data_IF_473213967373
#
_entry.id   IF_473213967373
#
_cell.length_a   1.000
_cell.length_b   1.000
_cell.length_c   1.000
_cell.angle_alpha   90.00
_cell.angle_beta   90.00
_cell.angle_gamma   90.00
#
_symmetry.space_group_name_H-M   'P 1'
#
loop_
_entity.id
_entity.type
_entity.pdbx_description
1 polymer ?
#
# COMPACT_ATOMS: atom_id res chain seq x y z
N UNK A 1 6.57 -10.91 -12.34
CA UNK A 1 6.84 -9.76 -12.56
C UNK A 1 7.73 -9.51 -12.32
N UNK A 2 8.85 -9.48 -13.61
CA UNK A 2 10.12 -9.55 -13.36
C UNK A 2 10.38 -7.93 -13.51
N UNK A 3 10.79 -7.18 -12.98
CA UNK A 3 10.93 -5.73 -12.90
C UNK A 3 12.37 -5.56 -13.44
N UNK A 4 12.34 -4.90 -14.46
CA UNK A 4 13.28 -4.43 -15.70
C UNK A 4 13.80 -3.41 -15.10
N UNK A 5 14.98 -2.89 -15.44
CA UNK A 5 15.71 -2.13 -14.61
C UNK A 5 15.63 -0.27 -15.48
N UNK A 6 14.90 -0.48 -15.96
CA UNK A 6 14.33 0.92 -16.80
C UNK A 6 12.81 1.59 -16.10
N UNK A 7 12.40 0.41 -15.77
CA UNK A 7 10.94 0.93 -14.68
C UNK A 7 11.46 1.90 -13.61
N UNK A 8 10.27 2.94 -13.70
CA UNK A 8 10.59 4.31 -12.97
C UNK A 8 11.01 3.64 -10.89
N UNK A 9 12.13 3.99 -10.58
CA UNK A 9 11.96 3.49 -9.08
C UNK A 9 11.78 4.50 -8.55
N UNK A 10 10.26 4.22 -7.55
CA UNK A 10 9.30 5.31 -7.18
C UNK A 10 8.31 5.74 -7.42
N UNK A 11 7.44 4.75 -8.68
CA UNK A 11 6.38 4.69 -8.92
C UNK A 11 5.48 4.77 -7.55
N UNK A 12 4.64 5.40 -7.06
CA UNK A 12 3.76 4.72 -5.65
C UNK A 12 2.26 4.08 -6.26
N UNK A 13 1.91 4.27 -7.48
CA UNK A 13 0.91 3.98 -7.45
C UNK A 13 1.26 2.93 -9.02
N UNK A 14 0.36 1.60 -9.44
CA UNK A 14 0.28 1.23 -10.53
C UNK A 14 -1.23 1.58 -11.15
N UNK A 15 -1.05 1.64 -12.62
CA UNK A 15 -2.46 1.95 -13.25
C UNK A 15 -2.96 0.74 -14.23
N UNK A 16 -4.18 1.03 -14.84
CA UNK A 16 -5.19 -0.37 -15.20
C UNK A 16 -4.94 -1.52 -14.71
N UNK A 17 -5.89 -2.38 -14.20
CA UNK A 17 -6.07 -3.85 -13.64
C UNK A 17 -7.45 -3.73 -14.24
N UNK A 18 -7.56 -4.52 -14.83
CA UNK A 18 -8.84 -5.11 -15.12
C UNK A 18 -10.15 -6.06 -13.85
N UNK A 19 -11.29 -5.94 -13.99
CA UNK A 19 -11.90 -6.67 -13.06
C UNK A 19 -11.08 -8.28 -13.18
N UNK A 20 -10.75 -8.72 -12.07
CA UNK A 20 -10.82 -10.35 -11.68
C UNK A 20 -9.55 -10.76 -12.53
N UNK A 21 -8.75 -9.58 -12.57
CA UNK A 21 -7.07 -9.70 -13.34
C UNK A 21 -6.42 -10.46 -12.83
N UNK A 22 -5.84 -12.06 -12.84
CA UNK A 22 -4.66 -12.84 -11.89
C UNK A 22 -3.79 -11.66 -11.12
N UNK A 23 -3.12 -10.42 -11.50
CA UNK A 23 -2.31 -9.55 -10.71
C UNK A 23 -3.07 -9.20 -9.71
N UNK A 24 -4.38 -9.16 -9.71
CA UNK A 24 -5.16 -8.76 -8.28
C UNK A 24 -4.69 -9.43 -7.02
N UNK A 25 -4.95 -10.61 -7.06
CA UNK A 25 -4.75 -12.26 -6.25
C UNK A 25 -3.32 -11.45 -5.95
N UNK A 26 -2.27 -11.77 -6.44
CA UNK A 26 -0.68 -11.36 -6.46
C UNK A 26 -0.57 -10.14 -5.38
N UNK A 27 -1.16 -9.26 -5.65
CA UNK A 27 -0.71 -7.78 -4.94
C UNK A 27 -1.58 -8.22 -3.43
N UNK A 28 -3.51 -8.81 -3.56
CA UNK A 28 -3.92 -9.11 -2.12
C UNK A 28 -2.98 -10.06 -1.55
N UNK A 29 -2.35 -10.91 -2.38
CA UNK A 29 -1.39 -11.29 -1.41
C UNK A 29 -0.28 -10.92 -1.05
N UNK A 30 0.73 -10.73 -1.97
CA UNK A 30 2.56 -10.09 -1.40
C UNK A 30 2.77 -8.85 -0.86
N UNK A 31 1.48 -7.81 -1.21
CA UNK A 31 1.32 -6.31 -0.91
C UNK A 31 0.09 -6.10 0.03
N UNK A 32 -0.72 -7.09 -0.10
CA UNK A 32 -1.87 -6.54 1.37
C UNK A 32 -2.24 -7.48 2.29
N UNK A 33 -1.20 -8.56 1.91
CA UNK A 33 -0.92 -9.85 2.97
C UNK A 33 -2.70 -10.29 3.40
N UNK A 34 -3.34 -10.24 2.46
CA UNK A 34 -4.88 -10.31 2.35
C UNK A 34 -5.13 -11.83 2.51
N UNK A 35 -6.30 -12.36 3.23
CA UNK A 35 -6.09 -14.02 3.21
C UNK A 35 -7.58 -14.10 2.02
N UNK A 36 -8.07 -15.04 0.84
CA UNK A 36 -9.43 -15.25 0.48
C UNK A 36 -10.34 -14.76 1.10
N UNK A 37 -11.35 -14.16 0.70
CA UNK A 37 -12.97 -14.17 1.39
C UNK A 37 -12.55 -12.94 2.83
N UNK A 38 -11.16 -12.50 3.02
CA UNK A 38 -11.46 -11.81 4.07
C UNK A 38 -10.45 -10.27 4.16
N UNK A 39 -10.96 -9.25 4.79
CA UNK A 39 -10.51 -7.71 5.12
C UNK A 39 -9.07 -7.83 4.62
N UNK A 40 -8.29 -6.93 4.24
CA UNK A 40 -6.78 -6.32 4.13
C UNK A 40 -6.39 -5.89 5.30
N UNK A 41 -5.71 -7.03 6.32
CA UNK A 41 -5.16 -7.00 7.68
C UNK A 41 -4.44 -5.15 7.56
N UNK A 42 -5.30 -4.27 8.85
CA UNK A 42 -4.63 -2.85 9.20
C UNK A 42 -4.58 -2.35 10.42
N UNK A 43 -4.12 -1.05 10.70
CA UNK A 43 -4.19 -0.50 12.34
C UNK A 43 -5.30 -0.88 12.97
N UNK A 44 -6.27 -1.56 12.31
CA UNK A 44 -7.45 -2.00 13.46
C UNK A 44 -7.53 -2.88 13.89
N UNK A 45 -6.58 -3.96 13.30
CA UNK A 45 -6.07 -5.11 13.91
C UNK A 45 -5.62 -5.38 15.63
N UNK A 46 -6.32 -5.52 16.16
CA UNK A 46 -6.09 -5.51 17.76
C UNK A 46 -6.14 -6.78 18.35
N UNK A 47 -6.09 -8.04 17.65
CA UNK A 47 -5.81 -9.44 18.47
C UNK A 47 -4.75 -9.49 18.41
N UNK A 48 -4.32 -10.48 19.50
CA UNK A 48 -2.73 -10.79 19.96
C UNK A 48 -2.51 -11.62 19.61
N UNK A 49 -1.39 -11.83 18.46
CA UNK A 49 -1.01 -12.81 17.24
C UNK A 49 -0.33 -13.94 18.20
N UNK A 50 -0.23 -13.92 19.70
CA UNK A 50 0.82 -15.12 20.31
C UNK A 50 -0.48 -15.80 21.09
N UNK A 51 -1.87 -15.33 21.12
CA UNK A 51 -3.33 -16.33 21.62
C UNK A 51 -4.25 -16.37 20.49
N UNK A 52 -4.47 -15.59 19.27
CA UNK A 52 -4.83 -15.86 18.20
C UNK A 52 -4.34 -16.15 16.78
N UNK A 53 -4.52 -17.12 16.17
CA UNK A 53 -4.26 -17.22 14.47
C UNK A 53 -4.42 -16.10 13.68
N UNK A 54 -5.54 -15.22 14.43
CA UNK A 54 -6.36 -14.07 13.08
C UNK A 54 -5.80 -12.94 14.04
N UNK A 55 -4.95 -12.27 13.98
CA UNK A 55 -4.75 -10.59 14.53
C UNK A 55 -5.73 -9.80 14.53
N UNK A 56 -7.05 -9.83 13.16
CA UNK A 56 -7.98 -9.14 12.58
C UNK A 56 -9.41 -9.82 13.69
N UNK A 57 -9.02 -10.61 13.92
CA UNK A 57 -10.38 -12.03 14.89
C UNK A 57 -11.03 -10.37 15.72
N UNK A 58 -10.09 -9.65 16.19
CA UNK A 58 -10.78 -8.95 17.41
C UNK A 58 -10.10 -7.55 16.17
N UNK A 59 -11.13 -6.82 16.48
CA UNK A 59 -11.07 -5.13 15.12
C UNK A 59 -11.36 -3.53 16.22
N UNK A 60 -10.63 -2.97 16.22
CA UNK A 60 -10.66 -1.82 17.11
C UNK A 60 -10.89 -0.21 15.63
N UNK A 61 -11.15 0.29 16.43
CA UNK A 61 -11.26 1.99 15.35
C UNK A 61 -11.04 1.58 14.21
N UNK A 62 -11.19 1.42 12.97
CA UNK A 62 -11.11 1.89 11.65
C UNK A 62 -10.38 2.79 11.22
N UNK A 63 -10.61 4.06 11.83
CA UNK A 63 -9.93 5.20 11.45
C UNK A 63 -8.55 5.66 11.97
N UNK A 64 -8.11 4.96 12.83
CA UNK A 64 -6.64 5.17 13.65
C UNK A 64 -5.83 4.59 12.36
N UNK A 65 -4.59 5.95 11.75
CA UNK A 65 -3.98 5.64 10.97
C UNK A 65 -2.82 5.80 12.37
N UNK A 66 -1.78 4.54 12.23
CA UNK A 66 -0.64 4.46 12.64
C UNK A 66 0.52 4.63 11.59
N UNK A 67 1.38 5.95 11.55
CA UNK A 67 2.48 6.23 10.46
C UNK A 67 3.59 4.95 10.36
N UNK A 68 4.05 4.16 9.83
CA UNK A 68 5.38 2.89 9.17
C UNK A 68 5.69 3.85 8.64
N UNK A 69 7.24 2.58 8.59
CA UNK A 69 8.01 3.11 8.19
C UNK A 69 8.13 3.72 6.28
N UNK A 70 7.65 2.86 5.84
CA UNK A 70 6.88 3.15 4.14
C UNK A 70 6.01 4.49 3.71
N UNK A 71 5.47 4.78 5.71
CA UNK A 71 4.36 6.20 5.58
C UNK A 71 5.26 7.52 5.16
N UNK A 72 6.83 7.38 6.27
CA UNK A 72 7.35 8.24 6.18
C UNK A 72 8.57 8.48 4.54
N UNK A 73 8.50 7.07 3.89
CA UNK A 73 8.94 7.46 2.70
C UNK A 73 7.98 7.62 1.66
N UNK A 74 6.82 7.66 1.89
CA UNK A 74 5.68 8.16 0.98
C UNK A 74 5.76 9.29 1.21
N UNK A 75 5.69 9.91 2.44
CA UNK A 75 5.53 11.19 2.64
C UNK A 75 7.05 12.04 2.38
N UNK A 76 7.98 11.91 2.28
CA UNK A 76 9.20 12.48 2.06
C UNK A 76 9.21 12.53 -0.15
N UNK A 77 8.47 11.33 -0.53
CA UNK A 77 8.46 11.50 -1.97
C UNK A 77 7.37 12.76 -2.96
N UNK A 78 6.47 12.76 -1.42
CA UNK A 78 5.18 13.78 -1.76
C UNK A 78 5.50 15.26 -1.91
N UNK A 79 6.43 15.24 -0.59
CA UNK A 79 7.22 16.35 -0.53
C UNK A 79 7.90 16.98 -1.47
N UNK A 80 8.61 15.94 -1.71
CA UNK A 80 9.55 16.51 -2.59
C UNK A 80 8.95 16.82 -4.63
N UNK A 81 7.99 16.18 -4.62
CA UNK A 81 6.88 16.01 -5.49
C UNK A 81 5.98 17.08 -5.94
N UNK A 82 5.87 17.86 -4.64
CA UNK A 82 4.72 18.91 -4.58
C UNK A 82 5.83 19.92 -4.37
N UNK A 83 7.14 20.14 -4.21
CA UNK A 83 7.90 20.93 -4.16
C UNK A 83 7.96 22.08 -5.45
N UNK A 84 8.01 23.13 -5.19
CA UNK A 84 7.71 24.76 -6.16
C UNK A 84 8.49 24.21 -7.48
N UNK A 85 9.76 23.86 -6.83
CA UNK A 85 10.83 23.57 -8.09
C UNK A 85 10.23 22.59 -8.79
N UNK A 86 10.07 21.35 -8.35
CA UNK A 86 9.28 19.93 -9.22
C UNK A 86 8.16 20.22 -9.42
N UNK A 87 7.19 20.67 -9.17
CA UNK A 87 5.54 20.26 -9.17
C UNK A 87 5.23 20.85 -10.76
N UNK A 88 5.30 22.20 -11.07
CA UNK A 88 4.91 22.80 -12.20
C UNK A 88 5.84 21.96 -13.40
N UNK A 89 7.41 22.42 -13.86
CA UNK A 89 7.73 21.22 -14.70
C UNK A 89 7.42 19.77 -14.95
N UNK A 90 6.96 19.27 -14.55
CA UNK A 90 6.94 18.39 -14.28
C UNK A 90 5.24 17.49 -14.32
N UNK A 91 4.86 18.28 -14.26
CA UNK A 91 3.23 18.14 -14.60
C UNK A 91 2.56 17.68 -15.99
N UNK A 92 1.85 16.78 -16.77
CA UNK A 92 1.70 16.98 -17.75
C UNK A 92 0.62 17.88 -18.15
N UNK A 93 0.71 18.32 -19.54
CA UNK A 93 0.42 19.59 -20.15
C UNK A 93 -1.23 18.78 -20.69
#
# INVERSE_FOLDING_TARGET
MTWSKDDPVGAPFARKFTKDDPVLNKIDKELLRRSDGHFTPGGWCIGNPVLEKDPCAVYGNAIVVKPTLQSKELEKLLVKLLDSENFRPKQCQ
#
